data_IF_133099800085
#
_entry.id   IF_133099800085
#
_cell.length_a   1.000
_cell.length_b   1.000
_cell.length_c   1.000
_cell.angle_alpha   90.00
_cell.angle_beta   90.00
_cell.angle_gamma   90.00
#
_symmetry.space_group_name_H-M   'P 1'
#
loop_
_entity.id
_entity.type
_entity.pdbx_description
1 polymer ?
#
# COMPACT_ATOMS: atom_id res chain seq x y z
N UNK A 1 102.41 9.03 60.54
CA UNK A 1 102.90 7.95 59.90
C UNK A 1 102.60 6.96 60.44
N UNK A 2 100.88 6.71 60.24
CA UNK A 2 100.60 4.97 60.66
C UNK A 2 98.82 5.06 59.78
N UNK A 3 98.65 6.47 58.57
CA UNK A 3 97.98 5.70 57.62
C UNK A 3 98.49 5.01 56.78
N UNK A 4 99.30 4.84 56.16
CA UNK A 4 99.95 4.56 54.93
C UNK A 4 100.05 2.59 55.26
N UNK A 5 100.34 2.42 56.14
CA UNK A 5 100.65 1.25 56.67
C UNK A 5 99.16 0.46 56.97
N UNK A 6 97.75 1.41 56.92
CA UNK A 6 96.60 0.33 56.68
C UNK A 6 95.78 0.42 55.40
N UNK A 7 96.47 0.90 54.45
CA UNK A 7 96.33 1.65 53.19
C UNK A 7 96.53 -0.19 52.74
N UNK A 8 97.70 -0.71 52.76
CA UNK A 8 98.79 -1.60 52.04
C UNK A 8 98.08 -2.87 52.26
N UNK A 9 97.37 -2.70 53.48
CA UNK A 9 96.52 -4.26 54.18
C UNK A 9 95.24 -4.33 53.07
N UNK A 10 94.68 -3.31 52.42
CA UNK A 10 93.49 -3.37 51.83
C UNK A 10 93.60 -4.16 50.92
N UNK A 11 95.15 -3.52 49.95
CA UNK A 11 95.29 -3.74 48.22
C UNK A 11 95.77 -4.98 48.16
N UNK A 12 95.86 -6.13 49.13
CA UNK A 12 95.97 -7.52 49.37
C UNK A 12 94.76 -8.23 49.39
N UNK A 13 93.62 -7.81 49.55
CA UNK A 13 92.45 -8.66 49.45
C UNK A 13 91.77 -8.49 47.95
N UNK A 14 92.19 -7.88 47.37
CA UNK A 14 91.82 -8.06 46.10
C UNK A 14 92.67 -8.88 44.77
N UNK A 15 93.18 -10.28 45.58
CA UNK A 15 93.41 -11.23 44.41
C UNK A 15 92.47 -12.62 44.68
N UNK A 16 91.23 -12.46 44.21
CA UNK A 16 90.15 -13.90 44.27
C UNK A 16 91.03 -14.00 42.72
N UNK A 17 91.42 -15.16 42.19
CA UNK A 17 91.56 -15.58 40.90
C UNK A 17 90.31 -15.29 39.90
N UNK A 18 90.57 -15.19 38.87
CA UNK A 18 89.85 -15.03 37.65
C UNK A 18 89.22 -16.23 37.46
N UNK A 19 88.48 -16.85 38.44
CA UNK A 19 87.41 -17.84 37.83
C UNK A 19 87.39 -17.96 36.32
N UNK A 20 87.83 -18.53 35.50
CA UNK A 20 87.64 -19.04 34.06
C UNK A 20 86.50 -19.55 33.84
N UNK A 21 85.74 -18.87 33.24
CA UNK A 21 83.91 -18.75 32.36
C UNK A 21 84.29 -19.81 31.67
N UNK A 22 84.40 -20.70 32.28
CA UNK A 22 84.52 -21.92 31.26
C UNK A 22 83.11 -22.02 30.84
N UNK A 23 82.61 -21.72 29.51
CA UNK A 23 81.07 -22.00 29.06
C UNK A 23 80.47 -23.75 28.92
N UNK A 24 80.37 -23.64 30.40
CA UNK A 24 79.66 -24.99 30.10
C UNK A 24 78.74 -25.38 29.31
N UNK A 25 79.16 -25.52 27.68
CA UNK A 25 77.50 -26.48 27.38
C UNK A 25 76.89 -27.23 27.85
N UNK A 26 75.53 -26.47 29.27
CA UNK A 26 74.93 -26.93 29.54
C UNK A 26 73.74 -27.43 28.63
N UNK A 27 74.19 -28.41 27.80
CA UNK A 27 73.37 -29.45 27.09
C UNK A 27 73.17 -30.21 27.69
N UNK A 28 72.31 -30.84 28.62
CA UNK A 28 71.29 -32.22 29.46
C UNK A 28 70.55 -32.45 27.87
N UNK A 29 71.19 -33.39 27.31
CA UNK A 29 70.63 -34.15 26.39
C UNK A 29 69.29 -34.03 26.42
N UNK A 30 68.90 -34.36 27.70
CA UNK A 30 67.18 -35.03 27.87
C UNK A 30 66.42 -34.20 28.16
N UNK A 31 66.92 -32.84 28.28
CA UNK A 31 65.64 -31.23 28.55
C UNK A 31 66.25 -30.84 26.85
N UNK A 32 67.14 -30.92 25.72
CA UNK A 32 67.33 -30.50 24.65
C UNK A 32 66.37 -31.68 23.80
N UNK A 33 66.14 -32.76 23.98
CA UNK A 33 65.34 -33.84 23.34
C UNK A 33 63.73 -33.40 24.01
N UNK A 34 63.47 -33.30 25.21
CA UNK A 34 62.27 -32.63 25.30
C UNK A 34 61.67 -31.11 25.11
N UNK A 35 62.38 -30.24 24.79
CA UNK A 35 62.33 -29.04 23.81
C UNK A 35 62.63 -29.38 22.37
N UNK A 36 62.98 -30.43 21.77
CA UNK A 36 62.70 -30.81 20.45
C UNK A 36 61.43 -31.21 19.95
N UNK A 37 61.17 -32.48 20.87
CA UNK A 37 59.60 -32.84 21.03
C UNK A 37 58.45 -31.57 21.34
N UNK A 38 59.02 -31.05 21.94
CA UNK A 38 57.94 -29.55 22.37
C UNK A 38 57.75 -28.73 21.35
N UNK A 39 58.84 -28.51 20.50
CA UNK A 39 58.76 -27.74 18.89
C UNK A 39 58.61 -27.83 17.60
N UNK A 40 58.60 -29.65 17.95
CA UNK A 40 58.01 -30.82 16.41
C UNK A 40 56.56 -30.35 16.86
N UNK A 41 55.89 -30.76 17.86
CA UNK A 41 54.43 -30.74 18.27
C UNK A 41 53.61 -29.43 18.06
N UNK A 42 54.64 -28.38 18.07
CA UNK A 42 54.04 -26.72 18.20
C UNK A 42 53.85 -27.11 17.01
N UNK A 43 55.34 -26.83 16.34
CA UNK A 43 55.18 -26.88 14.63
C UNK A 43 53.87 -27.56 13.58
N UNK A 44 53.53 -28.90 14.14
CA UNK A 44 52.98 -30.05 13.83
C UNK A 44 51.29 -29.01 13.85
N UNK A 45 50.90 -28.60 14.87
CA UNK A 45 49.63 -27.90 15.43
C UNK A 45 49.34 -27.01 14.38
N UNK A 46 50.74 -26.05 14.36
CA UNK A 46 50.55 -24.47 13.51
C UNK A 46 50.82 -24.90 11.94
N UNK A 47 51.06 -26.06 11.68
CA UNK A 47 50.48 -26.19 10.40
C UNK A 47 49.62 -26.61 10.07
N UNK A 48 49.01 -27.40 10.68
CA UNK A 48 47.64 -27.94 10.75
C UNK A 48 46.22 -26.70 10.58
N UNK A 49 46.87 -25.78 11.90
CA UNK A 49 46.00 -24.74 12.05
C UNK A 49 46.01 -23.86 10.45
N UNK A 50 47.01 -24.10 10.15
CA UNK A 50 47.63 -23.07 8.87
C UNK A 50 47.01 -23.59 7.84
N UNK A 51 46.83 -24.74 7.60
CA UNK A 51 45.74 -25.19 6.37
C UNK A 51 44.09 -24.72 6.29
N UNK A 52 43.80 -24.75 7.55
CA UNK A 52 42.57 -24.65 8.18
C UNK A 52 41.91 -22.44 7.86
N UNK A 53 43.25 -21.98 7.68
CA UNK A 53 43.37 -20.78 7.77
C UNK A 53 42.87 -19.82 6.70
N UNK A 54 43.44 -20.32 5.61
CA UNK A 54 43.39 -19.86 4.40
C UNK A 54 41.86 -20.63 3.63
N UNK A 55 40.96 -18.99 3.70
CA UNK A 55 39.94 -19.47 3.25
C UNK A 55 40.55 -19.76 2.07
N UNK A 56 39.53 -20.72 0.92
CA UNK A 56 39.60 -20.57 -0.72
C UNK A 56 39.51 -19.27 -1.23
N UNK A 57 40.15 -18.61 -1.26
CA UNK A 57 40.00 -17.43 -2.55
C UNK A 57 39.46 -18.18 -4.01
N UNK A 58 37.80 -17.48 -4.15
CA UNK A 58 37.45 -18.22 -5.43
C UNK A 58 37.88 -17.28 -6.40
N UNK A 59 39.00 -17.06 -7.35
CA UNK A 59 39.15 -16.71 -8.13
C UNK A 59 38.62 -16.80 -9.38
N UNK A 60 37.44 -16.12 -9.50
CA UNK A 60 36.69 -16.18 -11.41
C UNK A 60 36.82 -15.07 -11.69
N UNK A 61 37.01 -15.71 -13.40
CA UNK A 61 37.22 -14.51 -14.34
C UNK A 61 35.87 -14.55 -14.95
N UNK A 62 35.27 -12.87 -15.15
CA UNK A 62 34.51 -12.86 -16.22
C UNK A 62 33.74 -13.61 -17.10
N UNK A 63 32.45 -14.39 -16.53
CA UNK A 63 31.93 -15.54 -17.91
C UNK A 63 32.06 -16.66 -17.22
N UNK A 64 32.72 -17.14 -16.16
CA UNK A 64 33.43 -18.33 -15.69
C UNK A 64 32.39 -18.60 -14.57
N UNK A 65 31.43 -19.55 -14.91
CA UNK A 65 30.42 -20.70 -13.75
C UNK A 65 30.88 -20.96 -12.58
N UNK A 66 30.79 -20.74 -11.70
CA UNK A 66 31.15 -20.59 -10.33
C UNK A 66 30.82 -22.33 -10.32
N UNK A 67 31.86 -23.09 -9.22
CA UNK A 67 31.44 -24.64 -8.95
C UNK A 67 30.63 -24.63 -7.09
N UNK A 68 30.46 -23.30 -6.79
CA UNK A 68 29.51 -23.45 -5.06
C UNK A 68 28.97 -22.07 -5.25
N UNK A 69 27.96 -22.81 -4.75
CA UNK A 69 26.49 -21.07 -4.35
C UNK A 69 27.28 -20.06 -3.30
N UNK A 70 27.31 -19.13 -4.04
CA UNK A 70 27.91 -18.26 -3.15
C UNK A 70 26.40 -17.05 -2.11
N UNK A 71 26.35 -17.76 -0.61
CA UNK A 71 25.47 -17.05 0.08
C UNK A 71 26.13 -15.81 0.92
N UNK A 72 24.86 -14.65 0.94
CA UNK A 72 25.65 -13.64 1.78
C UNK A 72 25.51 -13.66 3.00
N UNK A 73 26.52 -13.33 4.03
CA UNK A 73 26.78 -13.59 4.89
C UNK A 73 25.69 -13.29 6.07
N UNK A 74 25.07 -12.69 5.39
CA UNK A 74 24.01 -11.71 6.59
C UNK A 74 22.56 -10.79 5.57
N UNK A 75 21.33 -11.39 5.64
CA UNK A 75 20.14 -10.34 4.49
C UNK A 75 20.04 -9.39 5.63
N UNK A 76 20.76 -8.44 5.87
CA UNK A 76 20.42 -6.59 5.90
C UNK A 76 19.17 -6.40 4.94
N UNK A 77 18.19 -6.25 5.42
CA UNK A 77 16.86 -5.58 4.45
C UNK A 77 17.25 -3.90 5.26
N UNK A 78 17.59 -3.18 4.08
CA UNK A 78 17.63 -1.59 4.40
C UNK A 78 15.98 -1.23 4.14
N UNK A 79 15.34 -0.84 4.86
CA UNK A 79 13.83 -0.71 4.97
C UNK A 79 13.94 0.65 5.27
N UNK A 80 13.85 1.24 4.16
CA UNK A 80 13.08 2.60 4.36
C UNK A 80 11.76 2.94 4.40
N UNK A 81 11.70 2.87 5.95
CA UNK A 81 10.49 3.17 6.55
C UNK A 81 9.56 4.43 6.24
N UNK A 82 9.89 5.67 5.90
CA UNK A 82 9.37 6.31 5.18
C UNK A 82 8.73 6.37 3.68
N UNK A 83 10.01 6.09 3.41
CA UNK A 83 9.64 5.72 1.66
C UNK A 83 8.44 4.48 1.57
N UNK A 84 8.27 3.62 2.16
CA UNK A 84 8.00 2.52 2.61
C UNK A 84 6.36 2.76 2.71
N UNK A 85 6.53 3.83 3.69
CA UNK A 85 5.09 4.28 4.66
C UNK A 85 3.87 5.31 3.13
N UNK A 86 4.88 6.19 2.41
CA UNK A 86 4.53 7.09 1.47
C UNK A 86 4.13 6.28 0.67
N UNK A 87 5.09 5.36 -0.14
CA UNK A 87 4.16 4.37 -1.21
C UNK A 87 2.91 3.48 -1.03
N UNK A 88 3.10 3.08 0.18
CA UNK A 88 1.67 2.56 0.67
C UNK A 88 0.47 3.31 0.83
N UNK A 89 0.55 4.94 1.48
CA UNK A 89 -0.45 5.40 1.08
C UNK A 89 -0.73 6.09 -0.30
N UNK A 90 0.05 6.40 -1.00
CA UNK A 90 0.23 6.31 -2.54
C UNK A 90 -0.87 4.62 -3.09
N UNK A 91 -0.28 3.68 -2.74
CA UNK A 91 -1.16 2.68 -3.44
C UNK A 91 -2.64 2.53 -2.46
N UNK A 92 -2.71 3.08 -1.15
CA UNK A 92 -4.01 3.36 -0.69
C UNK A 92 -4.75 3.94 -1.31
N UNK A 93 -3.99 5.40 -1.63
CA UNK A 93 -4.64 6.22 -2.32
C UNK A 93 -5.25 5.92 -3.65
N UNK A 94 -4.77 5.38 -4.75
CA UNK A 94 -4.68 4.97 -5.86
C UNK A 94 -5.89 3.61 -5.72
N UNK A 95 -5.47 2.83 -4.91
CA UNK A 95 -7.13 1.76 -4.94
C UNK A 95 -8.55 2.42 -4.78
N UNK A 96 -9.09 2.34 -6.29
CA UNK A 96 -10.29 2.73 -6.37
C UNK A 96 -11.38 2.18 -5.32
N UNK A 97 -11.68 3.18 -4.67
CA UNK A 97 -13.10 2.20 -3.43
C UNK A 97 -13.97 1.35 -4.03
N UNK A 98 -14.14 0.17 -3.42
CA UNK A 98 -14.86 -1.12 -4.35
C UNK A 98 -16.44 -0.84 -3.43
N UNK A 99 -17.26 -0.10 -4.47
CA UNK A 99 -18.32 -0.30 -3.52
C UNK A 99 -19.49 -1.25 -3.90
N UNK A 100 -19.95 -1.77 -3.04
CA UNK A 100 -20.97 -3.02 -3.12
C UNK A 100 -21.71 -2.61 -3.87
N UNK A 101 -22.05 -2.58 -5.43
CA UNK A 101 -23.41 -2.75 -5.96
C UNK A 101 -24.00 -3.75 -6.11
N UNK A 102 -25.10 -3.02 -5.33
CA UNK A 102 -26.47 -3.47 -5.09
C UNK A 102 -27.26 -3.45 -6.46
N UNK A 103 -27.15 -4.43 -7.36
CA UNK A 103 -28.36 -3.89 -8.80
C UNK A 103 -29.79 -3.98 -8.05
N UNK A 104 -29.99 -4.65 -6.69
CA UNK A 104 -31.52 -4.32 -6.62
C UNK A 104 -31.90 -3.41 -6.10
N UNK A 105 -31.01 -2.28 -5.53
CA UNK A 105 -31.83 -1.08 -5.51
C UNK A 105 -31.85 -0.29 -6.72
N UNK A 106 -31.04 -0.27 -7.74
CA UNK A 106 -31.10 -0.14 -9.21
C UNK A 106 -32.12 -0.31 -9.53
N UNK A 107 -32.80 -1.53 -9.57
CA UNK A 107 -33.92 -1.72 -10.11
C UNK A 107 -35.30 -1.41 -9.58
N UNK A 108 -35.01 -1.42 -8.24
CA UNK A 108 -36.08 -0.64 -7.30
C UNK A 108 -36.16 1.19 -8.12
N UNK A 109 -35.30 1.67 -7.91
CA UNK A 109 -35.47 3.47 -8.33
C UNK A 109 -35.96 3.52 -10.08
N UNK A 110 -35.28 2.25 -10.64
CA UNK A 110 -35.86 1.96 -11.89
C UNK A 110 -37.34 1.93 -12.03
N UNK A 111 -38.15 1.11 -11.24
CA UNK A 111 -39.20 0.72 -10.85
C UNK A 111 -39.72 2.00 -10.78
N UNK A 112 -39.47 3.11 -9.81
CA UNK A 112 -40.17 4.11 -9.60
C UNK A 112 -40.33 5.43 -10.40
N UNK A 113 -39.18 5.29 -11.19
CA UNK A 113 -39.14 6.29 -12.67
C UNK A 113 -40.47 5.76 -13.72
N UNK A 114 -40.49 4.00 -13.89
CA UNK A 114 -41.40 3.75 -14.66
C UNK A 114 -42.72 3.99 -13.98
N UNK A 115 -43.00 4.12 -12.53
CA UNK A 115 -44.33 4.15 -11.96
C UNK A 115 -44.80 5.63 -11.78
N UNK A 116 -43.75 6.43 -11.97
CA UNK A 116 -43.88 8.49 -12.05
C UNK A 116 -44.74 8.31 -13.55
N UNK A 117 -43.91 8.17 -14.21
CA UNK A 117 -44.27 8.23 -15.87
C UNK A 117 -45.27 7.61 -16.03
N UNK A 118 -45.89 6.46 -15.70
CA UNK A 118 -47.02 5.80 -15.87
C UNK A 118 -48.00 6.61 -14.95
N UNK A 119 -48.24 6.97 -13.97
CA UNK A 119 -48.82 7.98 -13.45
C UNK A 119 -49.55 9.31 -14.24
N UNK A 120 -48.05 10.25 -14.68
CA UNK A 120 -47.89 11.37 -15.87
C UNK A 120 -49.12 10.92 -16.69
N UNK A 121 -48.60 10.02 -17.28
CA UNK A 121 -49.54 9.27 -18.37
C UNK A 121 -51.01 9.06 -18.50
N UNK A 122 -51.36 8.31 -17.42
CA UNK A 122 -52.83 8.00 -16.63
C UNK A 122 -53.69 9.54 -16.26
N UNK A 123 -53.16 10.30 -15.94
CA UNK A 123 -53.40 11.66 -15.32
C UNK A 123 -53.76 12.73 -17.06
N UNK A 124 -52.71 12.20 -18.04
CA UNK A 124 -53.18 12.87 -19.08
C UNK A 124 -54.02 12.40 -20.28
N UNK A 125 -54.05 10.84 -20.12
CA UNK A 125 -55.18 10.28 -20.86
C UNK A 125 -56.20 11.05 -19.90
N UNK A 126 -56.68 10.98 -18.86
CA UNK A 126 -57.93 11.59 -18.30
C UNK A 126 -58.20 12.91 -18.76
N UNK A 127 -57.38 13.80 -18.78
CA UNK A 127 -57.69 14.95 -19.46
C UNK A 127 -58.18 14.94 -20.79
N UNK A 128 -57.34 14.36 -21.15
CA UNK A 128 -57.81 14.26 -22.98
C UNK A 128 -59.20 13.64 -23.31
N UNK A 129 -59.65 12.47 -22.34
CA UNK A 129 -61.01 11.84 -22.35
C UNK A 129 -61.93 12.98 -21.51
N UNK A 130 -61.76 13.73 -20.59
CA UNK A 130 -62.62 14.92 -20.22
C UNK A 130 -63.10 15.88 -21.19
N UNK A 131 -61.94 16.28 -22.04
CA UNK A 131 -61.74 17.05 -22.96
C UNK A 131 -62.80 16.56 -24.43
N UNK A 132 -62.71 15.15 -24.64
CA UNK A 132 -63.86 14.62 -25.83
C UNK A 132 -65.32 14.88 -25.12
N UNK A 133 -65.68 14.41 -24.22
CA UNK A 133 -67.15 14.73 -23.81
C UNK A 133 -67.45 16.52 -23.66
N UNK A 134 -66.56 17.10 -23.93
CA UNK A 134 -67.35 18.82 -23.61
C UNK A 134 -67.29 19.25 -25.23
N UNK A 135 -67.36 18.26 -26.33
CA UNK A 135 -67.09 19.04 -27.68
C UNK A 135 -68.39 19.03 -28.83
N UNK A 136 -69.24 18.96 -28.18
CA UNK A 136 -70.83 18.83 -29.13
C UNK A 136 -71.45 20.51 -28.96
N UNK A 137 -70.13 21.49 -28.29
CA UNK A 137 -70.82 22.93 -28.83
C UNK A 137 -69.37 23.50 -28.93
N UNK A 138 -69.98 24.03 -30.38
CA UNK A 138 -68.95 24.88 -31.51
C UNK A 138 -68.31 25.69 -30.91
N UNK A 139 -66.95 25.81 -30.04
CA UNK A 139 -65.90 27.14 -30.39
C UNK A 139 -64.36 26.09 -29.39
N UNK A 140 -63.54 26.30 -30.64
CA UNK A 140 -62.20 25.65 -31.07
C UNK A 140 -61.54 26.57 -29.50
N UNK A 141 -62.25 26.54 -28.28
CA UNK A 141 -61.31 26.88 -27.53
C UNK A 141 -60.71 25.52 -26.69
N UNK A 142 -59.43 25.03 -26.75
CA UNK A 142 -58.82 23.86 -26.07
C UNK A 142 -58.72 24.56 -24.74
N UNK A 143 -59.45 24.44 -24.06
CA UNK A 143 -59.39 24.30 -22.50
C UNK A 143 -57.83 24.22 -22.27
N UNK A 144 -56.91 25.04 -22.00
CA UNK A 144 -55.78 25.21 -21.64
C UNK A 144 -55.97 25.20 -20.00
N UNK A 145 -55.25 23.93 -19.66
CA UNK A 145 -55.80 23.86 -17.93
C UNK A 145 -54.95 24.73 -17.69
N UNK A 146 -55.50 25.03 -16.44
CA UNK A 146 -54.68 26.71 -15.47
C UNK A 146 -53.80 26.01 -14.99
N UNK A 147 -52.52 26.77 -14.59
CA UNK A 147 -51.18 26.06 -13.91
C UNK A 147 -51.78 25.82 -12.61
N UNK A 148 -52.90 26.48 -12.11
CA UNK A 148 -53.34 26.00 -10.88
C UNK A 148 -53.83 24.43 -10.55
N UNK A 149 -54.56 24.14 -11.52
CA UNK A 149 -55.23 22.49 -11.45
C UNK A 149 -53.53 21.72 -12.21
N UNK A 150 -52.96 22.24 -12.78
CA UNK A 150 -51.67 21.25 -13.12
C UNK A 150 -50.89 20.87 -12.06
N UNK A 151 -50.69 22.04 -10.89
CA UNK A 151 -50.29 22.17 -9.90
C UNK A 151 -50.59 20.96 -8.66
N UNK A 152 -52.00 21.19 -8.66
CA UNK A 152 -52.99 20.06 -7.87
C UNK A 152 -52.64 18.94 -8.44
N UNK A 153 -52.70 18.54 -9.59
CA UNK A 153 -52.37 17.13 -10.26
C UNK A 153 -50.88 16.68 -9.98
N UNK A 154 -49.75 17.80 -9.89
CA UNK A 154 -48.87 17.12 -9.72
C UNK A 154 -48.52 17.24 -8.15
N UNK A 155 -49.46 17.41 -7.09
CA UNK A 155 -48.92 17.32 -5.49
C UNK A 155 -49.58 15.75 -5.89
N UNK A 156 -50.95 15.47 -6.40
CA UNK A 156 -51.83 14.50 -5.94
C UNK A 156 -50.81 13.28 -6.45
N UNK A 157 -49.68 13.22 -7.81
CA UNK A 157 -48.78 12.69 -7.67
C UNK A 157 -47.72 12.71 -7.08
N UNK A 158 -47.23 13.49 -6.51
CA UNK A 158 -46.12 13.73 -5.43
C UNK A 158 -46.44 12.54 -4.16
N UNK A 159 -47.69 12.59 -3.95
CA UNK A 159 -48.57 12.66 -2.25
C UNK A 159 -48.60 10.81 -3.13
N UNK A 160 -49.51 10.38 -3.96
CA UNK A 160 -49.63 8.83 -4.21
C UNK A 160 -48.05 8.02 -4.30
N UNK A 161 -47.08 8.54 -4.89
CA UNK A 161 -45.69 7.96 -4.87
C UNK A 161 -45.06 7.89 -3.91
N UNK A 162 -45.28 9.27 -2.65
CA UNK A 162 -44.49 9.19 -1.62
C UNK A 162 -42.69 9.83 -2.64
N UNK A 163 -43.20 11.08 -3.28
CA UNK A 163 -41.89 11.65 -3.68
C UNK A 163 -42.25 13.22 -3.21
N UNK A 164 -40.86 13.85 -3.51
CA UNK A 164 -40.51 15.26 -3.29
C UNK A 164 -40.04 15.78 -4.04
N UNK A 165 -40.44 16.17 -5.17
CA UNK A 165 -40.15 16.31 -6.54
C UNK A 165 -41.14 17.64 -6.80
N UNK A 166 -40.23 19.32 -7.23
CA UNK A 166 -41.12 20.42 -7.42
C UNK A 166 -42.21 19.80 -8.49
N UNK A 167 -43.11 20.51 -7.98
CA UNK A 167 -44.81 20.77 -8.50
C UNK A 167 -44.50 20.77 -10.29
N UNK A 168 -43.61 22.34 -10.19
CA UNK A 168 -43.74 22.45 -10.91
C UNK A 168 -43.00 22.14 -12.72
N UNK A 169 -41.99 20.95 -12.34
CA UNK A 169 -41.61 20.15 -13.10
C UNK A 169 -42.21 18.79 -13.33
N UNK A 170 -43.30 18.42 -13.00
CA UNK A 170 -44.12 17.44 -12.91
C UNK A 170 -45.33 18.32 -13.74
N UNK A 171 -46.11 19.13 -13.78
CA UNK A 171 -46.64 20.28 -14.14
C UNK A 171 -45.83 20.50 -15.85
N UNK A 172 -45.02 20.90 -15.78
CA UNK A 172 -44.29 21.00 -17.32
C UNK A 172 -44.21 19.55 -17.97
N UNK A 173 -44.06 18.27 -16.88
CA UNK A 173 -43.79 17.08 -18.13
C UNK A 173 -45.18 16.70 -18.09
N UNK A 174 -46.61 16.97 -17.60
CA UNK A 174 -47.81 16.88 -18.13
C UNK A 174 -48.01 17.87 -19.76
N UNK A 175 -47.53 19.27 -19.98
CA UNK A 175 -47.74 19.51 -21.01
C UNK A 175 -46.94 18.82 -21.94
N UNK A 176 -46.12 17.96 -21.81
CA UNK A 176 -45.21 17.66 -23.31
C UNK A 176 -45.76 16.47 -23.77
N UNK A 177 -45.25 16.27 -25.51
CA UNK A 177 -45.72 15.31 -25.81
C UNK A 177 -45.36 14.02 -25.59
N UNK A 178 -46.35 12.77 -25.69
CA UNK A 178 -45.72 11.49 -25.28
C UNK A 178 -44.96 10.92 -25.89
N UNK A 179 -44.14 11.45 -26.87
CA UNK A 179 -42.89 11.01 -27.33
C UNK A 179 -41.79 11.80 -26.74
N UNK A 180 -41.95 12.79 -26.62
CA UNK A 180 -40.83 13.84 -25.45
C UNK A 180 -41.14 13.03 -24.00
N UNK A 181 -41.96 12.70 -23.56
CA UNK A 181 -42.15 12.50 -22.21
C UNK A 181 -41.54 11.02 -22.18
N UNK A 182 -41.79 9.76 -23.59
CA UNK A 182 -40.89 8.56 -23.40
C UNK A 182 -39.66 8.84 -23.36
N UNK A 183 -38.99 9.73 -24.37
CA UNK A 183 -37.67 9.66 -24.52
C UNK A 183 -36.68 10.60 -22.92
N UNK A 184 -37.38 11.24 -22.42
CA UNK A 184 -37.18 11.53 -21.13
C UNK A 184 -36.97 10.72 -20.09
N UNK A 185 -37.90 9.54 -19.95
CA UNK A 185 -38.06 8.55 -19.22
C UNK A 185 -36.77 7.71 -19.56
N UNK A 186 -36.65 7.33 -20.83
CA UNK A 186 -34.98 6.63 -20.78
C UNK A 186 -34.60 7.03 -20.91
N UNK A 187 -34.00 8.54 -20.86
CA UNK A 187 -32.70 9.61 -21.07
C UNK A 187 -32.41 9.43 -19.08
N UNK A 188 -33.48 9.77 -18.16
CA UNK A 188 -33.85 9.81 -16.93
C UNK A 188 -32.85 8.25 -16.52
N UNK A 189 -33.66 7.00 -17.08
CA UNK A 189 -33.16 5.89 -16.78
C UNK A 189 -31.75 5.06 -16.77
N UNK A 190 -31.31 5.84 -18.13
CA UNK A 190 -30.26 5.22 -18.23
C UNK A 190 -28.74 6.89 -17.70
N UNK A 191 -29.48 7.74 -17.32
CA UNK A 191 -28.25 8.51 -16.55
C UNK A 191 -28.18 8.05 -15.16
N UNK A 192 -29.52 7.82 -14.47
CA UNK A 192 -29.58 6.96 -13.01
C UNK A 192 -29.30 5.53 -12.99
N UNK A 193 -28.73 4.56 -13.28
CA UNK A 193 -28.19 3.84 -13.69
C UNK A 193 -26.63 3.92 -13.90
N UNK A 194 -26.30 4.33 -15.34
CA UNK A 194 -24.86 5.01 -14.91
C UNK A 194 -24.54 5.59 -13.82
N UNK A 195 -24.79 6.36 -12.90
CA UNK A 195 -24.44 7.10 -11.85
C UNK A 195 -24.65 5.95 -10.54
N UNK A 196 -25.76 5.26 -10.62
CA UNK A 196 -25.60 3.58 -9.57
C UNK A 196 -24.79 3.15 -9.62
N UNK A 197 -23.95 2.57 -11.27
CA UNK A 197 -23.28 1.63 -11.48
C UNK A 197 -22.18 2.24 -11.34
N UNK A 198 -21.83 3.58 -11.26
CA UNK A 198 -20.03 4.06 -11.17
C UNK A 198 -20.01 4.05 -9.64
N UNK A 199 -21.08 4.48 -8.50
CA UNK A 199 -21.00 4.55 -7.49
C UNK A 199 -20.80 5.99 -6.75
N UNK A 200 -21.91 6.41 -5.84
CA UNK A 200 -20.87 7.98 -5.34
C UNK A 200 -19.76 7.84 -4.48
N UNK A 201 -18.63 8.56 -4.83
CA UNK A 201 -17.85 8.82 -4.18
C UNK A 201 -17.74 9.37 -3.04
N UNK A 202 -17.25 9.45 -1.85
CA UNK A 202 -17.29 10.43 -0.45
C UNK A 202 -17.05 11.35 -0.75
N UNK A 203 -16.59 12.20 -1.79
CA UNK A 203 -16.16 13.58 -1.93
C UNK A 203 -16.97 14.07 -3.07
N UNK A 204 -17.61 13.01 -3.78
CA UNK A 204 -19.18 13.54 -4.57
C UNK A 204 -19.99 14.08 -3.27
N UNK A 205 -20.01 13.64 -2.17
CA UNK A 205 -21.05 13.75 -1.46
C UNK A 205 -21.12 15.19 -0.64
N UNK A 206 -19.63 15.76 -0.47
CA UNK A 206 -18.98 16.95 -0.21
C UNK A 206 -19.40 17.99 -0.80
N UNK A 207 -19.26 17.76 -2.19
CA UNK A 207 -19.63 18.65 -3.14
C UNK A 207 -21.36 18.74 -3.22
N UNK A 208 -21.83 18.25 -3.39
CA UNK A 208 -23.83 18.09 -3.45
C UNK A 208 -24.63 19.24 -2.21
#
# INVERSE_FOLDING_TARGET
MKLYEKWNKWKSRDKVPSKNMQKKKLTDKNIIQKISIFFILLIAITLVLSINFFPDKILLKEGQICSKDILSPGDFKFVDLEATQNLREKAAKSIKEVYDLNLANIENVEKQIDSLFLKIKEYKEKIDESSKDANNDVTENVRRLTDDELNEMANEINEDLGLYINEKIIADCLQFDNLTLEKIRVDIKSSMRKIMEQGIKEDDLENA
#
